data_IF_800016135933
#
_entry.id   IF_800016135933
#
_cell.length_a   1.000
_cell.length_b   1.000
_cell.length_c   1.000
_cell.angle_alpha   90.00
_cell.angle_beta   90.00
_cell.angle_gamma   90.00
#
_symmetry.space_group_name_H-M   'P 1'
#
loop_
_entity.id
_entity.type
_entity.pdbx_description
1 polymer ?
#
# COMPACT_ATOMS: atom_id res chain seq x y z
N UNK A 1 -0.76 -10.79 0.61
CA UNK A 1 -1.41 -10.95 -0.80
C UNK A 1 -2.10 -12.57 -0.63
N UNK A 2 -1.87 -13.62 0.30
CA UNK A 2 -2.53 -14.77 -0.36
C UNK A 2 -3.66 -14.71 -0.81
N UNK A 3 -4.77 -13.94 -0.13
CA UNK A 3 -5.92 -13.59 -0.45
C UNK A 3 -6.43 -13.11 -1.99
N UNK A 4 -5.51 -12.10 -2.32
CA UNK A 4 -5.72 -11.06 -3.60
C UNK A 4 -5.23 -12.08 -4.82
N UNK A 5 -4.17 -13.13 -4.43
CA UNK A 5 -3.85 -14.35 -5.77
C UNK A 5 -5.02 -14.98 -5.75
N UNK A 6 -6.05 -15.27 -5.21
CA UNK A 6 -6.97 -16.13 -5.55
C UNK A 6 -8.19 -15.16 -5.75
N UNK A 7 -8.75 -14.12 -4.86
CA UNK A 7 -9.45 -12.83 -5.76
C UNK A 7 -9.44 -12.25 -6.81
N UNK A 8 -8.24 -11.82 -7.16
CA UNK A 8 -7.63 -11.25 -8.39
C UNK A 8 -6.46 -11.79 -8.97
N UNK A 9 -6.38 -13.02 -9.57
CA UNK A 9 -4.77 -13.05 -9.78
C UNK A 9 -4.08 -12.79 -11.01
N UNK A 10 -4.62 -11.51 -11.55
CA UNK A 10 -4.23 -10.80 -12.96
C UNK A 10 -3.33 -9.79 -11.96
N UNK A 11 -4.15 -9.01 -11.23
CA UNK A 11 -3.61 -7.96 -10.52
C UNK A 11 -2.33 -8.62 -9.40
N UNK A 12 -2.69 -9.30 -8.91
CA UNK A 12 -1.73 -10.37 -8.31
C UNK A 12 -0.51 -10.11 -8.76
N UNK A 13 -0.47 -10.93 -10.43
CA UNK A 13 0.73 -11.48 -11.36
C UNK A 13 1.03 -9.55 -11.55
N UNK A 14 0.26 -9.14 -11.81
CA UNK A 14 1.27 -7.81 -12.42
C UNK A 14 1.86 -7.00 -11.63
N UNK A 15 1.27 -6.98 -10.10
CA UNK A 15 2.21 -6.36 -8.80
C UNK A 15 3.61 -7.37 -9.22
N UNK A 16 3.38 -8.53 -8.97
CA UNK A 16 4.41 -9.30 -8.44
C UNK A 16 5.83 -8.91 -9.71
N UNK A 17 5.15 -8.83 -11.27
CA UNK A 17 5.72 -8.71 -12.27
C UNK A 17 6.29 -7.10 -11.79
N UNK A 18 5.85 -6.64 -10.94
CA UNK A 18 6.32 -5.12 -10.90
C UNK A 18 7.79 -5.00 -9.85
N UNK A 19 7.27 -5.98 -8.68
CA UNK A 19 7.98 -6.00 -7.47
C UNK A 19 9.37 -6.64 -8.27
N UNK A 20 9.45 -7.57 -9.33
CA UNK A 20 10.56 -8.24 -9.88
C UNK A 20 11.36 -7.63 -10.98
N UNK A 21 10.48 -6.38 -11.54
CA UNK A 21 11.31 -5.18 -12.54
C UNK A 21 11.81 -4.23 -11.34
N UNK A 22 11.29 -3.87 -10.24
CA UNK A 22 12.14 -3.47 -9.58
C UNK A 22 13.25 -3.99 -8.48
N UNK A 23 13.52 -4.62 -8.32
CA UNK A 23 14.36 -5.91 -8.05
C UNK A 23 15.51 -6.03 -8.84
N UNK A 24 15.28 -5.68 -10.04
CA UNK A 24 16.56 -6.39 -11.31
C UNK A 24 17.08 -4.75 -11.84
N UNK A 25 16.00 -3.92 -11.93
CA UNK A 25 15.90 -2.63 -12.69
C UNK A 25 17.15 -1.81 -11.59
N UNK A 26 18.39 -0.98 -12.33
CA UNK A 26 18.72 0.31 -11.67
C UNK A 26 17.55 1.51 -11.76
N UNK A 27 17.55 1.78 -10.64
CA UNK A 27 16.52 2.61 -10.53
C UNK A 27 17.37 3.93 -10.19
N UNK A 28 17.40 5.07 -11.34
CA UNK A 28 17.69 6.47 -11.25
C UNK A 28 17.14 8.08 -11.09
N UNK A 29 16.04 7.39 -10.77
CA UNK A 29 15.45 8.52 -10.92
C UNK A 29 15.24 9.06 -9.61
N UNK A 30 15.90 10.24 -9.47
CA UNK A 30 16.30 11.15 -8.31
C UNK A 30 15.34 11.28 -7.17
N UNK A 31 13.92 10.81 -7.71
CA UNK A 31 12.96 11.05 -6.96
C UNK A 31 12.29 10.07 -5.76
N UNK A 32 12.11 8.99 -7.04
CA UNK A 32 12.26 7.74 -6.48
C UNK A 32 12.88 7.02 -5.40
N UNK A 33 12.10 5.99 -4.07
CA UNK A 33 12.48 5.69 -3.13
C UNK A 33 12.02 4.09 -2.56
N UNK A 34 12.37 3.44 -2.12
CA UNK A 34 11.36 2.28 -1.61
C UNK A 34 11.17 2.78 -0.35
N UNK A 35 10.23 2.18 -0.24
CA UNK A 35 9.58 2.35 1.23
C UNK A 35 10.26 1.37 2.33
N UNK A 36 9.86 1.48 3.53
CA UNK A 36 10.17 0.23 4.35
C UNK A 36 8.85 -0.65 4.36
N UNK A 37 9.18 -1.99 5.11
CA UNK A 37 7.96 -3.26 5.30
C UNK A 37 6.77 -2.67 5.52
N UNK A 38 7.11 -2.05 7.12
CA UNK A 38 6.57 -1.18 8.39
C UNK A 38 5.45 -0.35 7.64
N UNK A 39 6.09 0.56 6.41
CA UNK A 39 5.42 1.29 6.12
C UNK A 39 4.17 1.02 5.12
N UNK A 40 4.63 -0.19 4.15
CA UNK A 40 3.70 -1.17 3.59
C UNK A 40 2.47 -1.73 4.12
N UNK A 41 2.74 -2.12 5.62
CA UNK A 41 1.97 -2.59 6.86
C UNK A 41 0.78 -1.94 7.18
N UNK A 42 1.15 -0.99 7.32
CA UNK A 42 0.98 0.26 8.18
C UNK A 42 -0.42 0.81 6.93
N UNK A 43 0.13 0.79 5.36
CA UNK A 43 -1.07 1.00 4.43
C UNK A 43 -2.13 -0.04 4.09
N UNK A 44 -1.63 -1.20 4.70
CA UNK A 44 -2.60 -1.84 4.46
C UNK A 44 -3.38 -2.55 5.53
N UNK A 45 -3.79 -1.50 6.22
CA UNK A 45 -4.33 -1.51 7.52
C UNK A 45 -5.95 -1.31 7.97
N UNK A 46 -6.48 -1.99 8.40
CA UNK A 46 -7.94 -1.26 8.65
C UNK A 46 -7.90 0.14 8.93
N UNK A 47 -7.16 0.73 9.38
CA UNK A 47 -7.37 2.89 8.69
C UNK A 47 -8.33 3.01 7.73
N UNK A 48 -8.14 2.42 6.84
CA UNK A 48 -9.06 2.54 5.36
C UNK A 48 -10.70 2.61 5.52
N UNK A 49 -10.93 1.79 6.57
CA UNK A 49 -12.26 1.73 7.02
C UNK A 49 -12.69 3.55 7.78
N UNK A 50 -11.91 4.14 8.44
CA UNK A 50 -12.18 4.57 9.04
C UNK A 50 -12.06 6.15 8.19
N UNK A 51 -13.62 6.51 8.09
CA UNK A 51 -13.94 8.09 7.80
C UNK A 51 -13.73 9.20 9.39
N UNK A 52 -12.98 10.31 8.96
CA UNK A 52 -12.29 10.80 10.04
C UNK A 52 -12.13 12.07 10.02
N UNK A 53 -13.44 12.39 8.99
CA UNK A 53 -13.26 14.44 9.11
C UNK A 53 -13.21 15.07 9.92
N UNK A 54 -12.39 15.95 9.81
CA UNK A 54 -11.90 16.92 11.20
C UNK A 54 -10.67 16.72 11.32
N UNK A 55 -10.29 17.39 12.91
CA UNK A 55 -9.03 17.32 13.63
C UNK A 55 -9.12 16.53 14.67
N UNK A 56 -7.74 16.02 15.18
CA UNK A 56 -8.43 15.57 16.17
C UNK A 56 -8.67 15.98 17.79
N UNK A 57 -9.74 15.05 17.98
CA UNK A 57 -10.55 16.01 18.98
C UNK A 57 -12.10 16.59 18.65
N UNK A 58 -11.82 16.70 17.51
CA UNK A 58 -12.59 17.60 16.64
C UNK A 58 -13.35 17.23 15.62
N UNK A 59 -13.41 15.71 15.73
CA UNK A 59 -14.68 14.78 14.54
C UNK A 59 -15.50 14.87 13.95
N UNK A 60 -16.21 15.30 13.35
CA UNK A 60 -17.25 15.20 12.98
C UNK A 60 -18.46 13.92 13.36
N UNK A 61 -17.68 12.90 12.71
CA UNK A 61 -18.26 11.69 13.39
C UNK A 61 -17.03 11.30 14.82
N UNK A 62 -18.14 10.03 15.53
CA UNK A 62 -18.28 9.33 16.70
C UNK A 62 -17.02 8.31 16.29
N UNK A 63 -16.32 7.71 17.73
CA UNK A 63 -15.63 6.32 17.61
C UNK A 63 -14.18 6.93 16.90
#
# INVERSE_FOLDING_TARGET
MGELRHVDPEVFKHISEELERQRHGLELIASENFASKAVLEAQGSVLTNKYAEGLPGKRYYGG
#
